data_IF_139476678522
#
_entry.id   IF_139476678522
#
_cell.length_a   1.000
_cell.length_b   1.000
_cell.length_c   1.000
_cell.angle_alpha   90.00
_cell.angle_beta   90.00
_cell.angle_gamma   90.00
#
_symmetry.space_group_name_H-M   'P 1'
#
loop_
_entity.id
_entity.type
_entity.pdbx_description
1 polymer ?
2 non-polymer ?
3 non-polymer ?
4 water ?
#
# COMPACT_ATOMS: atom_id res chain seq x y z
N UNK A 6 -4.63 20.77 -24.65
CA UNK A 6 -3.58 21.72 -24.30
C UNK A 6 -3.32 21.72 -22.80
N UNK A 7 -4.31 21.27 -22.03
CA UNK A 7 -4.22 21.20 -20.57
C UNK A 7 -3.91 22.56 -19.95
N UNK A 8 -4.45 23.62 -20.55
CA UNK A 8 -4.24 24.98 -20.07
C UNK A 8 -5.47 25.40 -19.29
N UNK A 9 -5.29 25.61 -17.99
CA UNK A 9 -6.36 26.04 -17.09
C UNK A 9 -5.72 26.52 -15.79
N UNK A 10 -6.41 27.38 -15.04
CA UNK A 10 -5.82 27.88 -13.79
C UNK A 10 -5.57 26.76 -12.80
N UNK A 11 -4.46 26.89 -12.06
CA UNK A 11 -4.16 25.95 -10.99
C UNK A 11 -5.01 26.26 -9.76
N UNK A 12 -5.30 25.22 -8.99
CA UNK A 12 -6.08 25.40 -7.78
C UNK A 12 -5.27 26.15 -6.72
N UNK A 13 -5.99 26.80 -5.81
CA UNK A 13 -5.34 27.53 -4.72
C UNK A 13 -4.71 26.56 -3.73
N UNK A 14 -5.36 25.44 -3.46
CA UNK A 14 -4.90 24.51 -2.44
C UNK A 14 -3.63 23.82 -2.92
N UNK A 15 -2.62 23.76 -2.05
CA UNK A 15 -1.35 23.14 -2.37
C UNK A 15 -1.40 21.65 -2.06
N UNK A 16 -1.25 20.82 -3.09
CA UNK A 16 -1.15 19.37 -2.94
C UNK A 16 0.13 18.81 -3.55
N UNK A 17 1.10 19.66 -3.89
CA UNK A 17 2.27 19.23 -4.65
C UNK A 17 3.59 19.48 -3.95
N UNK A 18 3.66 20.37 -2.97
CA UNK A 18 4.94 20.75 -2.39
C UNK A 18 5.46 19.65 -1.46
N UNK A 19 6.79 19.68 -1.24
CA UNK A 19 7.41 18.74 -0.32
C UNK A 19 6.93 18.98 1.11
N UNK A 20 6.75 20.25 1.48
CA UNK A 20 6.34 20.56 2.85
C UNK A 20 4.94 20.06 3.15
N UNK A 21 4.04 20.09 2.15
CA UNK A 21 2.69 19.58 2.36
C UNK A 21 2.72 18.08 2.65
N UNK A 22 3.57 17.34 1.97
CA UNK A 22 3.69 15.90 2.18
C UNK A 22 4.66 15.55 3.30
N UNK A 23 5.30 16.55 3.91
CA UNK A 23 6.07 16.36 5.14
C UNK A 23 5.29 16.76 6.38
N UNK A 24 4.09 17.31 6.21
CA UNK A 24 3.25 17.72 7.32
C UNK A 24 2.39 16.54 7.81
N UNK A 25 1.67 16.78 8.89
CA UNK A 25 0.84 15.73 9.48
C UNK A 25 -0.35 15.40 8.57
N UNK A 26 -0.90 14.21 8.79
CA UNK A 26 -2.10 13.81 8.05
C UNK A 26 -3.29 14.68 8.40
N UNK A 27 -3.35 15.18 9.65
CA UNK A 27 -4.45 16.05 10.04
C UNK A 27 -4.39 17.39 9.29
N UNK A 28 -3.17 17.93 9.11
CA UNK A 28 -3.05 19.17 8.35
C UNK A 28 -3.46 18.98 6.90
N UNK A 29 -3.07 17.85 6.29
CA UNK A 29 -3.47 17.58 4.92
C UNK A 29 -4.98 17.41 4.80
N UNK A 30 -5.63 16.92 5.85
CA UNK A 30 -7.08 16.71 5.80
C UNK A 30 -7.83 18.04 5.72
N UNK A 31 -7.31 19.08 6.36
CA UNK A 31 -7.93 20.40 6.25
C UNK A 31 -7.88 20.91 4.81
N UNK A 32 -6.85 20.53 4.04
CA UNK A 32 -6.83 20.83 2.63
C UNK A 32 -7.77 19.92 1.85
N UNK A 33 -7.78 18.61 2.18
CA UNK A 33 -8.70 17.69 1.54
C UNK A 33 -10.15 18.03 1.86
N UNK A 34 -10.41 18.56 3.05
CA UNK A 34 -11.79 18.87 3.44
C UNK A 34 -12.36 20.00 2.60
N UNK A 35 -11.60 21.08 2.41
CA UNK A 35 -12.09 22.20 1.62
C UNK A 35 -12.30 21.80 0.17
N UNK A 36 -11.39 21.00 -0.38
CA UNK A 36 -11.56 20.52 -1.75
C UNK A 36 -12.81 19.64 -1.86
N UNK A 37 -12.95 18.66 -0.97
CA UNK A 37 -14.13 17.80 -0.99
C UNK A 37 -15.41 18.62 -0.94
N UNK A 38 -15.40 19.75 -0.25
CA UNK A 38 -16.61 20.54 -0.09
C UNK A 38 -16.85 21.46 -1.27
N UNK A 39 -15.80 22.17 -1.72
CA UNK A 39 -15.96 23.23 -2.72
C UNK A 39 -15.58 22.79 -4.12
N UNK A 40 -14.41 22.18 -4.30
CA UNK A 40 -13.89 21.80 -5.62
C UNK A 40 -13.39 20.37 -5.55
N UNK A 41 -14.29 19.39 -5.56
CA UNK A 41 -13.87 17.99 -5.36
C UNK A 41 -12.95 17.46 -6.44
N UNK A 42 -12.98 18.03 -7.64
CA UNK A 42 -12.09 17.65 -8.73
C UNK A 42 -11.38 18.92 -9.17
N UNK A 43 -10.11 19.06 -8.79
CA UNK A 43 -9.37 20.29 -9.00
C UNK A 43 -8.07 19.99 -9.73
N UNK A 44 -7.55 21.02 -10.41
CA UNK A 44 -6.34 20.94 -11.23
C UNK A 44 -5.17 21.53 -10.46
N UNK A 45 -4.06 20.79 -10.44
CA UNK A 45 -2.89 21.16 -9.64
C UNK A 45 -1.64 20.95 -10.47
N UNK A 46 -0.56 21.67 -10.16
CA UNK A 46 0.73 21.43 -10.83
C UNK A 46 1.36 20.13 -10.36
N UNK A 47 2.32 19.59 -11.10
CA UNK A 47 2.92 18.30 -10.71
C UNK A 47 3.64 18.40 -9.38
N UNK A 48 3.95 17.22 -8.82
CA UNK A 48 4.65 17.14 -7.54
C UNK A 48 5.98 17.87 -7.65
N UNK A 49 6.22 18.80 -6.72
CA UNK A 49 7.43 19.61 -6.74
C UNK A 49 8.63 18.80 -6.25
N UNK A 50 9.81 19.17 -6.77
CA UNK A 50 11.07 18.54 -6.39
C UNK A 50 10.99 17.02 -6.58
N UNK A 51 10.37 16.60 -7.69
CA UNK A 51 10.15 15.19 -7.95
C UNK A 51 11.48 14.49 -8.26
N UNK A 52 11.44 13.16 -8.23
CA UNK A 52 12.62 12.38 -8.59
C UNK A 52 13.08 12.68 -10.01
N UNK A 53 12.14 13.01 -10.90
CA UNK A 53 12.45 13.46 -12.25
C UNK A 53 11.47 14.57 -12.61
N UNK A 54 12.01 15.69 -13.11
CA UNK A 54 11.17 16.80 -13.55
C UNK A 54 10.83 16.60 -15.01
N UNK A 55 9.53 16.57 -15.32
CA UNK A 55 9.06 16.26 -16.67
C UNK A 55 8.43 17.49 -17.30
N UNK A 56 9.02 18.07 -18.34
CA UNK A 56 8.35 19.18 -19.04
C UNK A 56 7.08 18.75 -19.74
N UNK A 57 6.88 17.46 -19.99
CA UNK A 57 5.65 16.96 -20.59
C UNK A 57 4.47 16.94 -19.62
N UNK A 58 4.71 17.20 -18.33
CA UNK A 58 3.68 17.04 -17.32
C UNK A 58 3.09 18.41 -16.95
N UNK A 59 1.86 18.72 -17.38
CA UNK A 59 1.28 20.02 -17.02
C UNK A 59 0.63 20.03 -15.65
N UNK A 60 0.33 18.88 -15.09
CA UNK A 60 -0.29 18.80 -13.79
C UNK A 60 -1.10 17.53 -13.65
N UNK A 61 -2.12 17.61 -12.81
CA UNK A 61 -2.97 16.46 -12.54
C UNK A 61 -4.30 16.94 -11.97
N UNK A 62 -5.31 16.08 -12.06
CA UNK A 62 -6.61 16.31 -11.46
C UNK A 62 -6.66 15.64 -10.09
N UNK A 63 -7.03 16.41 -9.07
CA UNK A 63 -7.12 15.88 -7.71
C UNK A 63 -8.53 15.36 -7.47
N UNK A 64 -8.64 14.08 -7.13
CA UNK A 64 -9.91 13.42 -6.86
C UNK A 64 -9.96 13.13 -5.37
N UNK A 65 -10.84 13.83 -4.66
CA UNK A 65 -10.86 13.80 -3.19
C UNK A 65 -12.06 13.10 -2.59
N UNK A 66 -13.18 13.00 -3.31
CA UNK A 66 -14.38 12.37 -2.77
C UNK A 66 -14.35 10.88 -3.01
N UNK A 67 -14.92 10.13 -2.06
CA UNK A 67 -14.88 8.66 -2.15
C UNK A 67 -15.62 8.16 -3.38
N UNK A 68 -16.81 8.71 -3.64
CA UNK A 68 -17.59 8.27 -4.79
C UNK A 68 -16.84 8.49 -6.10
N UNK A 69 -16.15 9.63 -6.22
CA UNK A 69 -15.39 9.89 -7.44
C UNK A 69 -14.16 9.00 -7.55
N UNK A 70 -13.55 8.64 -6.41
CA UNK A 70 -12.43 7.71 -6.41
C UNK A 70 -12.89 6.35 -6.91
N UNK A 71 -14.08 5.92 -6.49
CA UNK A 71 -14.63 4.67 -6.98
C UNK A 71 -14.92 4.76 -8.48
N UNK A 72 -15.42 5.91 -8.92
CA UNK A 72 -15.73 6.10 -10.34
C UNK A 72 -14.48 5.96 -11.20
N UNK A 73 -13.38 6.58 -10.79
CA UNK A 73 -12.14 6.47 -11.55
C UNK A 73 -11.61 5.05 -11.53
N UNK A 74 -11.66 4.40 -10.36
CA UNK A 74 -11.10 3.06 -10.23
C UNK A 74 -11.83 2.04 -11.09
N UNK A 75 -13.17 2.12 -11.11
CA UNK A 75 -13.95 1.11 -11.82
C UNK A 75 -14.08 1.39 -13.32
N UNK A 76 -13.91 2.65 -13.73
CA UNK A 76 -13.99 2.99 -15.15
C UNK A 76 -12.58 2.96 -15.78
N UNK A 77 -11.96 1.79 -15.71
CA UNK A 77 -10.61 1.62 -16.21
C UNK A 77 -10.52 1.75 -17.73
N UNK A 78 -11.64 1.58 -18.44
CA UNK A 78 -11.63 1.80 -19.89
C UNK A 78 -11.41 3.27 -20.24
N UNK A 79 -11.68 4.18 -19.30
CA UNK A 79 -11.41 5.60 -19.49
C UNK A 79 -10.13 6.01 -18.77
N UNK A 80 -9.98 5.61 -17.51
CA UNK A 80 -8.82 5.98 -16.69
C UNK A 80 -7.85 4.80 -16.69
N UNK A 81 -6.80 4.92 -17.50
CA UNK A 81 -5.87 3.83 -17.74
C UNK A 81 -4.77 3.78 -16.68
N UNK A 82 -4.26 2.58 -16.47
CA UNK A 82 -3.09 2.37 -15.62
C UNK A 82 -1.82 2.13 -16.41
N UNK A 83 -1.93 1.87 -17.72
CA UNK A 83 -0.78 1.53 -18.55
C UNK A 83 0.16 2.66 -18.85
N UNK A 84 -0.13 3.89 -18.41
CA UNK A 84 0.77 5.02 -18.59
C UNK A 84 1.35 5.49 -17.26
N UNK A 85 1.42 4.59 -16.28
CA UNK A 85 1.92 4.92 -14.97
C UNK A 85 0.80 5.10 -13.97
N UNK A 86 1.08 4.71 -12.71
CA UNK A 86 0.09 4.79 -11.64
C UNK A 86 0.59 5.56 -10.43
N UNK A 87 1.84 6.01 -10.42
CA UNK A 87 2.41 6.71 -9.28
C UNK A 87 2.11 8.20 -9.35
N UNK A 88 1.86 8.80 -8.19
CA UNK A 88 1.55 10.23 -8.10
C UNK A 88 2.76 11.06 -8.56
N UNK A 89 3.91 10.84 -7.93
CA UNK A 89 5.11 11.56 -8.28
C UNK A 89 5.73 11.00 -9.56
N UNK A 90 6.36 11.87 -10.34
CA UNK A 90 7.07 11.46 -11.54
C UNK A 90 8.33 10.70 -11.15
N UNK A 91 8.44 9.46 -11.61
CA UNK A 91 9.56 8.57 -11.27
C UNK A 91 10.25 8.15 -12.57
N UNK A 92 11.58 8.10 -12.59
CA UNK A 92 12.29 7.66 -13.81
C UNK A 92 11.76 6.34 -14.34
N UNK A 93 11.68 6.24 -15.67
CA UNK A 93 11.04 5.09 -16.31
C UNK A 93 11.74 3.79 -15.98
N UNK A 94 13.09 3.80 -15.91
CA UNK A 94 13.82 2.58 -15.60
C UNK A 94 13.43 2.03 -14.24
N UNK A 95 13.25 2.91 -13.25
CA UNK A 95 12.81 2.46 -11.93
C UNK A 95 11.38 1.95 -11.97
N UNK A 96 10.53 2.57 -12.79
CA UNK A 96 9.15 2.10 -12.93
C UNK A 96 9.10 0.75 -13.64
N UNK A 97 9.83 0.62 -14.76
CA UNK A 97 9.80 -0.61 -15.53
C UNK A 97 10.30 -1.81 -14.73
N UNK A 98 11.11 -1.58 -13.69
CA UNK A 98 11.68 -2.66 -12.91
C UNK A 98 10.89 -2.95 -11.63
N UNK A 99 9.72 -2.32 -11.46
CA UNK A 99 8.98 -2.46 -10.20
C UNK A 99 7.46 -2.52 -10.35
N UNK A 100 6.86 -1.97 -11.41
CA UNK A 100 5.41 -1.81 -11.44
C UNK A 100 4.69 -3.10 -11.81
N UNK A 101 5.21 -3.84 -12.78
CA UNK A 101 4.62 -5.11 -13.24
C UNK A 101 3.19 -4.82 -13.73
N UNK A 102 2.22 -5.70 -13.46
CA UNK A 102 0.88 -5.49 -13.98
C UNK A 102 0.08 -4.46 -13.20
N UNK A 103 0.64 -3.89 -12.13
CA UNK A 103 -0.02 -2.78 -11.46
C UNK A 103 -0.20 -1.60 -12.41
N UNK A 104 0.83 -1.31 -13.20
CA UNK A 104 0.77 -0.23 -14.20
C UNK A 104 0.50 -0.80 -15.59
N UNK A 105 -0.50 -1.66 -15.69
CA UNK A 105 -0.86 -2.31 -16.95
C UNK A 105 -2.37 -2.33 -17.10
N UNK A 106 -2.82 -2.27 -18.34
CA UNK A 106 -4.22 -2.37 -18.68
C UNK A 106 -4.51 -3.72 -19.31
N UNK A 107 -5.77 -4.14 -19.36
CA UNK A 107 -6.11 -5.33 -20.14
C UNK A 107 -5.73 -5.13 -21.60
N UNK A 108 -5.40 -6.22 -22.31
CA UNK A 108 -5.48 -7.61 -21.86
C UNK A 108 -4.24 -8.12 -21.11
N UNK A 109 -3.12 -7.40 -21.19
CA UNK A 109 -1.89 -7.90 -20.58
C UNK A 109 -2.01 -7.99 -19.06
N UNK A 110 -2.71 -7.03 -18.44
CA UNK A 110 -2.94 -7.12 -17.01
C UNK A 110 -3.73 -8.36 -16.65
N UNK A 111 -4.72 -8.72 -17.47
CA UNK A 111 -5.51 -9.92 -17.22
C UNK A 111 -4.65 -11.17 -17.35
N UNK A 112 -3.72 -11.18 -18.31
CA UNK A 112 -2.85 -12.34 -18.50
C UNK A 112 -1.96 -12.55 -17.28
N UNK A 113 -1.28 -11.48 -16.83
CA UNK A 113 -0.27 -11.64 -15.79
C UNK A 113 -0.89 -11.87 -14.43
N UNK A 114 -1.96 -11.14 -14.09
CA UNK A 114 -2.61 -11.32 -12.79
C UNK A 114 -3.16 -12.74 -12.65
N UNK A 115 -3.65 -13.33 -13.75
CA UNK A 115 -4.20 -14.68 -13.69
C UNK A 115 -3.14 -15.70 -13.28
N UNK A 116 -1.87 -15.43 -13.56
CA UNK A 116 -0.81 -16.40 -13.29
C UNK A 116 -0.58 -16.59 -11.80
N UNK A 117 -0.90 -15.58 -10.98
CA UNK A 117 -0.64 -15.63 -9.55
C UNK A 117 -1.89 -15.46 -8.71
N UNK A 118 -3.05 -15.26 -9.32
CA UNK A 118 -4.25 -14.92 -8.56
C UNK A 118 -4.79 -16.11 -7.77
N UNK A 119 -4.41 -17.33 -8.11
CA UNK A 119 -4.97 -18.50 -7.45
C UNK A 119 -4.55 -18.59 -5.99
N UNK A 120 -3.35 -18.10 -5.65
CA UNK A 120 -2.84 -18.22 -4.29
C UNK A 120 -3.44 -17.21 -3.33
N UNK A 121 -4.31 -16.32 -3.80
CA UNK A 121 -4.86 -15.25 -2.97
C UNK A 121 -6.35 -15.40 -2.69
N UNK A 122 -7.00 -16.43 -3.22
CA UNK A 122 -8.41 -16.62 -3.00
C UNK A 122 -8.70 -16.84 -1.51
N UNK A 123 -9.91 -16.53 -1.05
CA UNK A 123 -10.25 -16.80 0.35
C UNK A 123 -10.04 -18.25 0.76
N UNK A 124 -10.29 -19.19 -0.15
CA UNK A 124 -10.05 -20.61 0.15
C UNK A 124 -8.57 -20.86 0.42
N UNK A 125 -7.69 -20.33 -0.44
CA UNK A 125 -6.27 -20.58 -0.30
C UNK A 125 -5.68 -19.83 0.90
N UNK A 126 -6.22 -18.65 1.23
CA UNK A 126 -5.78 -17.94 2.42
C UNK A 126 -6.15 -18.73 3.67
N UNK A 127 -7.33 -19.36 3.66
CA UNK A 127 -7.73 -20.20 4.79
C UNK A 127 -6.82 -21.42 4.92
N UNK A 128 -6.29 -21.91 3.81
CA UNK A 128 -5.40 -23.08 3.87
C UNK A 128 -4.10 -22.77 4.58
N UNK A 129 -3.64 -21.51 4.52
CA UNK A 129 -2.37 -21.11 5.09
C UNK A 129 -2.55 -20.19 6.30
N UNK A 130 -3.79 -19.99 6.76
CA UNK A 130 -4.03 -19.08 7.86
C UNK A 130 -3.40 -19.57 9.16
N UNK A 131 -3.30 -20.89 9.34
CA UNK A 131 -2.68 -21.41 10.55
C UNK A 131 -1.20 -21.06 10.61
N UNK A 132 -0.51 -21.09 9.48
CA UNK A 132 0.89 -20.69 9.46
C UNK A 132 1.05 -19.20 9.76
N UNK A 133 0.09 -18.38 9.33
CA UNK A 133 0.11 -16.96 9.68
C UNK A 133 -0.12 -16.80 11.18
N UNK A 134 -1.06 -17.59 11.73
CA UNK A 134 -1.31 -17.54 13.18
C UNK A 134 -0.09 -18.01 13.96
N UNK A 135 0.62 -19.03 13.45
CA UNK A 135 1.79 -19.54 14.13
C UNK A 135 2.93 -18.52 14.06
N UNK A 136 3.07 -17.83 12.94
CA UNK A 136 4.07 -16.77 12.84
C UNK A 136 3.72 -15.59 13.73
N UNK A 137 2.43 -15.23 13.80
CA UNK A 137 2.02 -14.12 14.64
C UNK A 137 2.27 -14.41 16.11
N UNK A 138 2.03 -15.64 16.54
CA UNK A 138 2.26 -16.00 17.93
C UNK A 138 3.73 -15.91 18.31
N UNK A 139 4.61 -16.44 17.46
CA UNK A 139 6.03 -16.39 17.74
C UNK A 139 6.60 -14.98 17.67
N UNK A 140 6.05 -14.13 16.80
CA UNK A 140 6.54 -12.77 16.67
C UNK A 140 6.20 -11.97 17.93
N UNK A 141 4.96 -12.08 18.40
CA UNK A 141 4.57 -11.39 19.63
C UNK A 141 5.31 -11.97 20.82
N UNK A 142 5.59 -13.27 20.80
CA UNK A 142 6.37 -13.89 21.86
C UNK A 142 7.79 -13.32 21.89
N UNK A 143 8.44 -13.23 20.73
CA UNK A 143 9.77 -12.63 20.66
C UNK A 143 9.74 -11.16 21.03
N UNK A 144 8.64 -10.47 20.69
CA UNK A 144 8.51 -9.07 21.10
C UNK A 144 8.43 -8.95 22.62
N UNK A 145 7.70 -9.87 23.27
CA UNK A 145 7.59 -9.85 24.72
C UNK A 145 8.94 -10.04 25.39
N UNK A 146 9.74 -10.97 24.87
CA UNK A 146 11.09 -11.19 25.41
C UNK A 146 11.99 -9.99 25.17
N UNK A 147 11.71 -9.17 24.17
CA UNK A 147 12.51 -7.96 23.94
C UNK A 147 12.26 -6.93 25.02
N UNK A 148 11.10 -6.96 25.66
CA UNK A 148 10.78 -6.05 26.73
C UNK A 148 10.17 -4.75 26.25
N UNK A 149 9.62 -4.00 27.20
CA UNK A 149 9.00 -2.74 26.88
C UNK A 149 10.02 -1.68 26.46
N UNK A 150 9.51 -0.67 25.76
CA UNK A 150 10.35 0.39 25.25
C UNK A 150 11.01 0.10 23.92
N UNK A 151 10.86 -1.11 23.39
CA UNK A 151 11.49 -1.46 22.13
C UNK A 151 10.65 -0.94 20.96
N UNK A 152 11.30 -0.82 19.80
CA UNK A 152 10.63 -0.32 18.61
C UNK A 152 9.62 -1.34 18.10
N UNK A 153 8.35 -0.92 18.04
CA UNK A 153 7.29 -1.83 17.60
C UNK A 153 7.38 -2.13 16.11
N UNK A 154 7.93 -1.19 15.32
CA UNK A 154 7.99 -1.39 13.88
C UNK A 154 8.97 -2.51 13.53
N UNK A 155 10.18 -2.46 14.08
CA UNK A 155 11.20 -3.44 13.73
C UNK A 155 10.95 -4.79 14.38
N UNK A 156 10.38 -4.82 15.58
CA UNK A 156 10.21 -6.05 16.34
C UNK A 156 8.85 -6.70 16.15
N UNK A 157 7.97 -6.13 15.32
CA UNK A 157 6.65 -6.71 15.14
C UNK A 157 6.01 -6.33 13.81
N UNK A 158 5.87 -5.02 13.55
CA UNK A 158 5.09 -4.57 12.41
C UNK A 158 5.67 -5.09 11.09
N UNK A 159 7.00 -5.15 10.98
CA UNK A 159 7.64 -5.59 9.76
C UNK A 159 7.82 -7.10 9.69
N UNK A 160 7.62 -7.82 10.79
CA UNK A 160 8.00 -9.23 10.85
C UNK A 160 6.94 -10.12 10.20
N UNK A 161 5.67 -9.92 10.54
CA UNK A 161 4.62 -10.79 10.02
C UNK A 161 4.45 -10.67 8.50
N UNK A 162 4.47 -9.46 7.92
CA UNK A 162 4.36 -9.36 6.45
C UNK A 162 5.46 -10.10 5.71
N UNK A 163 6.72 -9.98 6.15
CA UNK A 163 7.81 -10.61 5.40
C UNK A 163 7.79 -12.12 5.59
N UNK A 164 7.42 -12.58 6.78
CA UNK A 164 7.31 -14.02 7.00
C UNK A 164 6.19 -14.62 6.17
N UNK A 165 5.03 -13.96 6.14
CA UNK A 165 3.92 -14.42 5.31
C UNK A 165 4.27 -14.36 3.83
N UNK A 166 4.91 -13.26 3.40
CA UNK A 166 5.30 -13.12 2.01
C UNK A 166 6.31 -14.18 1.61
N UNK A 167 7.39 -14.30 2.39
CA UNK A 167 8.47 -15.23 2.02
C UNK A 167 8.01 -16.68 2.08
N UNK A 168 7.07 -17.01 2.96
CA UNK A 168 6.55 -18.38 3.01
C UNK A 168 5.79 -18.72 1.73
N UNK A 169 5.09 -17.74 1.16
CA UNK A 169 4.34 -17.98 -0.06
C UNK A 169 5.24 -18.06 -1.28
N UNK A 170 6.15 -17.10 -1.43
CA UNK A 170 7.01 -17.06 -2.60
C UNK A 170 8.16 -18.06 -2.48
N UNK A 171 8.60 -18.36 -1.27
CA UNK A 171 9.74 -19.24 -1.07
C UNK A 171 11.07 -18.53 -0.96
N UNK A 172 11.10 -17.32 -0.41
CA UNK A 172 12.35 -16.57 -0.28
C UNK A 172 13.26 -17.29 0.70
N UNK A 173 14.55 -17.49 0.38
CA UNK A 173 15.46 -18.10 1.35
C UNK A 173 15.57 -17.26 2.61
N UNK A 174 15.79 -17.93 3.74
CA UNK A 174 15.79 -17.24 5.03
C UNK A 174 16.87 -16.18 5.10
N UNK A 175 18.03 -16.42 4.49
CA UNK A 175 19.11 -15.44 4.53
C UNK A 175 18.77 -14.16 3.80
N UNK A 176 17.74 -14.16 2.95
CA UNK A 176 17.35 -12.98 2.18
C UNK A 176 16.07 -12.33 2.69
N UNK A 177 15.45 -12.88 3.73
CA UNK A 177 14.11 -12.42 4.11
C UNK A 177 14.15 -11.01 4.71
N UNK A 178 15.07 -10.75 5.64
CA UNK A 178 15.13 -9.44 6.27
C UNK A 178 15.60 -8.37 5.29
N UNK A 179 16.49 -8.73 4.35
CA UNK A 179 16.97 -7.76 3.37
C UNK A 179 15.90 -7.43 2.35
N UNK A 180 15.05 -8.40 1.99
CA UNK A 180 13.95 -8.13 1.06
C UNK A 180 12.95 -7.17 1.71
N UNK A 181 12.63 -7.39 2.98
CA UNK A 181 11.72 -6.48 3.69
C UNK A 181 12.31 -5.08 3.78
N UNK A 182 13.62 -4.98 4.00
CA UNK A 182 14.27 -3.67 4.05
C UNK A 182 14.29 -3.02 2.68
N UNK A 183 14.55 -3.79 1.63
CA UNK A 183 14.58 -3.24 0.28
C UNK A 183 13.19 -2.83 -0.18
N UNK A 184 12.16 -3.60 0.21
CA UNK A 184 10.80 -3.23 -0.15
C UNK A 184 10.39 -1.92 0.53
N UNK A 185 10.77 -1.75 1.80
CA UNK A 185 10.47 -0.53 2.52
C UNK A 185 11.23 0.67 1.95
N UNK A 186 12.42 0.43 1.39
CA UNK A 186 13.20 1.52 0.81
C UNK A 186 12.53 2.13 -0.41
N UNK A 187 11.83 1.30 -1.21
CA UNK A 187 11.30 1.76 -2.49
C UNK A 187 10.13 2.72 -2.35
N UNK A 188 9.61 2.92 -1.14
CA UNK A 188 8.56 3.90 -0.90
C UNK A 188 9.01 5.00 0.05
N UNK A 189 10.29 5.03 0.39
CA UNK A 189 10.84 5.99 1.35
C UNK A 189 11.81 6.97 0.70
N UNK A 190 11.61 7.28 -0.58
CA UNK A 190 12.56 8.14 -1.29
C UNK A 190 12.47 9.60 -0.88
N UNK A 191 11.43 9.99 -0.13
CA UNK A 191 11.28 11.35 0.35
C UNK A 191 11.58 11.47 1.84
N UNK A 192 12.17 10.44 2.44
CA UNK A 192 12.43 10.41 3.88
C UNK A 192 13.89 10.76 4.13
N UNK A 193 14.20 11.96 4.62
CA UNK A 193 15.61 12.27 4.95
C UNK A 193 16.18 11.38 6.04
N UNK A 194 15.34 10.91 6.97
CA UNK A 194 15.81 9.99 8.00
C UNK A 194 16.19 8.63 7.41
N UNK A 195 15.67 8.28 6.23
CA UNK A 195 16.05 7.03 5.59
C UNK A 195 17.22 7.22 4.62
N UNK A 196 17.19 8.27 3.81
CA UNK A 196 18.28 8.51 2.86
C UNK A 196 19.58 8.83 3.59
N UNK A 197 19.50 9.61 4.67
CA UNK A 197 20.67 10.00 5.46
C UNK A 197 21.73 10.66 4.59
N UNK A 198 21.29 11.62 3.77
CA UNK A 198 22.18 12.37 2.90
C UNK A 198 22.37 11.77 1.53
N UNK A 199 22.03 10.49 1.34
CA UNK A 199 22.20 9.86 0.04
C UNK A 199 21.16 10.37 -0.95
N UNK A 200 21.58 10.46 -2.21
CA UNK A 200 20.65 10.86 -3.27
C UNK A 200 19.64 9.75 -3.49
N UNK A 201 18.35 10.05 -3.57
CA UNK A 201 17.32 8.99 -3.57
C UNK A 201 17.39 8.05 -4.76
N UNK A 202 17.75 8.53 -5.96
CA UNK A 202 17.72 7.67 -7.13
C UNK A 202 18.73 6.53 -7.01
N UNK A 203 19.89 6.80 -6.42
CA UNK A 203 20.89 5.74 -6.23
C UNK A 203 20.43 4.73 -5.20
N UNK A 204 19.75 5.19 -4.14
CA UNK A 204 19.25 4.27 -3.12
C UNK A 204 18.14 3.40 -3.69
N UNK A 205 17.27 3.98 -4.53
CA UNK A 205 16.20 3.21 -5.13
C UNK A 205 16.75 2.13 -6.06
N UNK A 206 17.76 2.46 -6.86
CA UNK A 206 18.35 1.47 -7.76
C UNK A 206 19.02 0.35 -6.98
N UNK A 207 19.75 0.70 -5.91
CA UNK A 207 20.46 -0.32 -5.13
C UNK A 207 19.49 -1.34 -4.55
N UNK A 208 18.37 -0.87 -3.99
CA UNK A 208 17.41 -1.80 -3.41
C UNK A 208 16.62 -2.53 -4.48
N UNK A 209 16.33 -1.87 -5.60
CA UNK A 209 15.73 -2.57 -6.73
C UNK A 209 16.67 -3.61 -7.28
N UNK A 210 17.96 -3.29 -7.36
CA UNK A 210 18.94 -4.24 -7.89
C UNK A 210 19.00 -5.50 -7.03
N UNK A 211 18.99 -5.35 -5.70
CA UNK A 211 19.03 -6.51 -4.82
C UNK A 211 17.79 -7.39 -5.01
N UNK A 212 16.61 -6.76 -5.07
CA UNK A 212 15.39 -7.54 -5.26
C UNK A 212 15.40 -8.28 -6.59
N UNK A 213 15.99 -7.69 -7.63
CA UNK A 213 16.13 -8.40 -8.90
C UNK A 213 17.15 -9.53 -8.81
N UNK A 214 18.13 -9.40 -7.92
CA UNK A 214 19.08 -10.49 -7.70
C UNK A 214 18.40 -11.68 -7.05
N UNK A 215 17.58 -11.43 -6.03
CA UNK A 215 16.83 -12.52 -5.39
C UNK A 215 15.83 -13.12 -6.36
N UNK A 216 15.22 -12.29 -7.21
CA UNK A 216 14.26 -12.78 -8.19
C UNK A 216 14.93 -13.69 -9.21
N UNK A 217 16.11 -13.30 -9.71
CA UNK A 217 16.81 -14.13 -10.68
C UNK A 217 17.24 -15.45 -10.06
N UNK A 218 17.68 -15.44 -8.80
CA UNK A 218 18.10 -16.67 -8.14
C UNK A 218 16.91 -17.60 -7.88
N UNK A 219 15.79 -17.03 -7.45
CA UNK A 219 14.62 -17.87 -7.18
C UNK A 219 13.98 -18.36 -8.48
N UNK A 220 13.98 -17.52 -9.52
CA UNK A 220 13.42 -17.95 -10.79
C UNK A 220 14.21 -19.11 -11.38
N UNK A 221 15.54 -19.02 -11.34
CA UNK A 221 16.37 -20.12 -11.81
C UNK A 221 16.20 -21.37 -10.96
N UNK A 222 15.97 -21.20 -9.65
CA UNK A 222 15.77 -22.36 -8.78
C UNK A 222 14.45 -23.05 -9.08
N UNK A 223 13.40 -22.26 -9.33
CA UNK A 223 12.07 -22.85 -9.51
C UNK A 223 11.86 -23.38 -10.92
N UNK A 224 12.62 -22.90 -11.90
CA UNK A 224 12.53 -23.46 -13.24
C UNK A 224 13.15 -24.85 -13.32
N UNK A 225 14.15 -25.12 -12.48
CA UNK A 225 14.72 -26.46 -12.39
C UNK A 225 13.73 -27.41 -11.74
N UNK A 226 13.41 -27.17 -10.47
CA UNK A 226 12.44 -27.96 -9.73
C UNK A 226 11.25 -27.08 -9.38
N UNK A 227 10.15 -27.16 -10.12
CA UNK A 227 8.99 -26.33 -9.80
C UNK A 227 8.31 -26.77 -8.51
N UNK A 228 7.72 -25.80 -7.83
CA UNK A 228 6.98 -26.09 -6.61
C UNK A 228 5.51 -25.72 -6.73
N UNK A 229 4.79 -25.81 -5.62
CA UNK A 229 3.38 -25.43 -5.58
C UNK A 229 3.19 -23.95 -5.21
N UNK A 230 4.26 -23.19 -5.12
CA UNK A 230 4.20 -21.84 -4.60
C UNK A 230 3.80 -20.83 -5.67
N UNK A 231 3.82 -19.56 -5.28
CA UNK A 231 3.39 -18.48 -6.16
C UNK A 231 4.41 -18.23 -7.26
N UNK A 232 5.69 -18.19 -6.90
CA UNK A 232 6.74 -17.90 -7.88
C UNK A 232 6.92 -19.05 -8.86
N UNK A 233 6.74 -20.29 -8.41
CA UNK A 233 6.89 -21.44 -9.29
C UNK A 233 5.94 -21.35 -10.46
N UNK A 234 4.66 -21.06 -10.20
CA UNK A 234 3.69 -20.97 -11.26
C UNK A 234 3.99 -19.81 -12.20
N UNK A 235 4.55 -18.73 -11.69
CA UNK A 235 4.84 -17.57 -12.53
C UNK A 235 6.00 -17.85 -13.49
N UNK A 236 7.11 -18.38 -12.97
CA UNK A 236 8.30 -18.60 -13.80
C UNK A 236 8.19 -19.82 -14.69
N UNK A 237 7.23 -20.71 -14.44
CA UNK A 237 7.04 -21.91 -15.25
C UNK A 237 5.84 -21.81 -16.18
N UNK A 238 5.07 -20.73 -16.11
CA UNK A 238 3.89 -20.60 -16.94
C UNK A 238 4.25 -20.29 -18.38
N UNK A 239 3.38 -20.69 -19.29
CA UNK A 239 3.52 -20.40 -20.71
C UNK A 239 2.55 -19.28 -21.07
N UNK A 240 3.10 -18.09 -21.33
CA UNK A 240 2.30 -16.92 -21.70
C UNK A 240 2.57 -16.63 -23.16
N UNK A 241 1.54 -16.80 -23.99
CA UNK A 241 1.63 -16.57 -25.43
C UNK A 241 2.70 -17.47 -26.07
N UNK A 242 2.74 -18.72 -25.63
CA UNK A 242 3.66 -19.68 -26.21
C UNK A 242 5.09 -19.58 -25.76
N UNK A 243 5.35 -18.91 -24.63
CA UNK A 243 6.72 -18.76 -24.14
C UNK A 243 6.67 -18.38 -22.67
N UNK A 244 7.71 -18.76 -21.94
CA UNK A 244 7.82 -18.36 -20.55
C UNK A 244 8.10 -16.86 -20.46
N UNK A 245 7.76 -16.29 -19.31
CA UNK A 245 7.95 -14.87 -19.09
C UNK A 245 9.43 -14.52 -19.06
N UNK A 246 9.78 -13.38 -19.66
CA UNK A 246 11.15 -12.91 -19.65
C UNK A 246 11.59 -12.59 -18.23
N UNK A 247 12.91 -12.54 -18.04
CA UNK A 247 13.47 -12.25 -16.72
C UNK A 247 13.02 -10.89 -16.19
N UNK A 248 12.86 -9.90 -17.09
CA UNK A 248 12.44 -8.58 -16.66
C UNK A 248 11.02 -8.61 -16.10
N UNK A 249 10.11 -9.35 -16.75
CA UNK A 249 8.74 -9.44 -16.27
C UNK A 249 8.70 -10.16 -14.92
N UNK A 250 9.46 -11.25 -14.78
CA UNK A 250 9.45 -12.01 -13.54
C UNK A 250 9.98 -11.17 -12.38
N UNK A 251 11.09 -10.47 -12.61
CA UNK A 251 11.68 -9.66 -11.54
C UNK A 251 10.79 -8.48 -11.18
N UNK A 252 10.15 -7.87 -12.18
CA UNK A 252 9.29 -6.72 -11.91
C UNK A 252 8.11 -7.12 -11.01
N UNK A 253 7.55 -8.30 -11.22
CA UNK A 253 6.47 -8.75 -10.36
C UNK A 253 6.96 -9.07 -8.96
N UNK A 254 8.18 -9.61 -8.84
CA UNK A 254 8.75 -9.87 -7.53
C UNK A 254 8.88 -8.59 -6.72
N UNK A 255 9.30 -7.50 -7.38
CA UNK A 255 9.35 -6.21 -6.70
C UNK A 255 7.97 -5.74 -6.32
N UNK A 256 7.03 -5.80 -7.26
CA UNK A 256 5.65 -5.43 -6.97
C UNK A 256 5.11 -6.24 -5.79
N UNK A 257 5.34 -7.55 -5.79
CA UNK A 257 4.84 -8.40 -4.72
C UNK A 257 5.54 -8.10 -3.40
N UNK A 258 6.85 -7.85 -3.44
CA UNK A 258 7.59 -7.55 -2.22
C UNK A 258 7.16 -6.22 -1.61
N UNK A 259 6.94 -5.20 -2.45
CA UNK A 259 6.60 -3.88 -1.93
C UNK A 259 5.16 -3.85 -1.42
N UNK A 260 4.22 -4.29 -2.26
CA UNK A 260 2.82 -4.27 -1.85
C UNK A 260 2.54 -5.26 -0.73
N UNK A 261 3.22 -6.40 -0.73
CA UNK A 261 2.99 -7.40 0.30
C UNK A 261 3.60 -7.07 1.65
N UNK A 262 4.61 -6.20 1.68
CA UNK A 262 5.31 -5.87 2.92
C UNK A 262 4.89 -4.51 3.47
N UNK A 263 5.01 -3.46 2.65
CA UNK A 263 4.89 -2.11 3.17
C UNK A 263 3.49 -1.79 3.68
N UNK A 264 2.46 -2.22 2.94
CA UNK A 264 1.09 -1.85 3.30
C UNK A 264 0.68 -2.46 4.63
N UNK A 265 0.83 -3.78 4.78
CA UNK A 265 0.46 -4.43 6.02
C UNK A 265 1.31 -3.95 7.20
N UNK A 266 2.60 -3.73 6.95
CA UNK A 266 3.49 -3.28 8.01
C UNK A 266 3.04 -1.92 8.57
N UNK A 267 2.62 -1.01 7.70
CA UNK A 267 2.17 0.30 8.18
C UNK A 267 0.81 0.19 8.87
N UNK A 268 -0.08 -0.66 8.35
CA UNK A 268 -1.39 -0.83 8.97
C UNK A 268 -1.27 -1.39 10.38
N UNK A 269 -0.29 -2.26 10.62
CA UNK A 269 -0.08 -2.80 11.97
C UNK A 269 0.40 -1.70 12.91
N UNK A 270 1.34 -0.87 12.46
CA UNK A 270 1.82 0.23 13.29
C UNK A 270 0.72 1.25 13.55
N UNK A 271 0.00 1.66 12.50
CA UNK A 271 -1.11 2.58 12.68
C UNK A 271 -2.20 1.97 13.56
N UNK A 272 -2.38 0.65 13.49
CA UNK A 272 -3.42 0.01 14.27
C UNK A 272 -3.14 0.02 15.77
N UNK A 273 -1.89 -0.26 16.15
CA UNK A 273 -1.54 -0.25 17.56
C UNK A 273 -1.71 1.15 18.15
N UNK A 274 -1.31 2.18 17.40
CA UNK A 274 -1.49 3.56 17.87
C UNK A 274 -2.97 3.92 17.96
N UNK A 275 -3.78 3.44 17.02
CA UNK A 275 -5.22 3.69 17.07
C UNK A 275 -5.86 3.02 18.28
N UNK A 276 -5.45 1.79 18.59
CA UNK A 276 -5.95 1.12 19.79
C UNK A 276 -5.50 1.86 21.05
N UNK A 277 -4.32 2.48 21.03
CA UNK A 277 -3.87 3.24 22.19
C UNK A 277 -4.64 4.55 22.31
N UNK A 278 -4.92 5.21 21.19
CA UNK A 278 -5.64 6.47 21.20
C UNK A 278 -7.12 6.31 21.49
N UNK A 279 -7.67 5.10 21.32
CA UNK A 279 -9.08 4.83 21.56
C UNK A 279 -9.20 3.59 22.44
N UNK A 280 -8.92 3.71 23.74
CA UNK A 280 -8.99 2.52 24.61
C UNK A 280 -10.37 1.89 24.67
N UNK A 281 -11.44 2.68 24.58
CA UNK A 281 -12.78 2.10 24.62
C UNK A 281 -13.04 1.25 23.38
N UNK A 282 -12.41 1.57 22.26
CA UNK A 282 -12.54 0.73 21.07
C UNK A 282 -11.79 -0.58 21.24
N UNK A 283 -10.63 -0.55 21.90
CA UNK A 283 -9.90 -1.78 22.17
C UNK A 283 -10.67 -2.68 23.13
N UNK A 284 -11.27 -2.10 24.18
CA UNK A 284 -12.06 -2.90 25.10
C UNK A 284 -13.29 -3.48 24.42
N UNK A 285 -13.87 -2.74 23.47
CA UNK A 285 -15.01 -3.27 22.72
C UNK A 285 -14.61 -4.48 21.88
N UNK A 286 -13.46 -4.40 21.21
CA UNK A 286 -12.98 -5.53 20.43
C UNK A 286 -12.64 -6.71 21.32
N UNK A 287 -11.99 -6.45 22.46
CA UNK A 287 -11.61 -7.54 23.36
C UNK A 287 -12.82 -8.22 23.97
N UNK A 288 -13.93 -7.50 24.14
CA UNK A 288 -15.12 -8.08 24.76
C UNK A 288 -15.75 -9.17 23.92
N UNK A 289 -15.52 -9.18 22.61
CA UNK A 289 -16.06 -10.19 21.72
C UNK A 289 -15.24 -10.25 20.44
N UNK A 290 -14.03 -10.81 20.54
CA UNK A 290 -13.04 -10.68 19.47
C UNK A 290 -13.48 -11.38 18.20
N UNK A 291 -13.86 -12.67 18.30
CA UNK A 291 -14.13 -13.45 17.10
C UNK A 291 -15.32 -12.92 16.32
N UNK A 292 -16.27 -12.28 17.01
CA UNK A 292 -17.43 -11.71 16.35
C UNK A 292 -17.17 -10.30 15.81
N UNK A 293 -16.20 -9.59 16.37
CA UNK A 293 -16.00 -8.18 16.05
C UNK A 293 -14.69 -7.89 15.32
N UNK A 294 -13.80 -8.87 15.16
CA UNK A 294 -12.52 -8.61 14.52
C UNK A 294 -12.71 -8.28 13.03
N UNK A 295 -13.79 -8.79 12.42
CA UNK A 295 -14.04 -8.53 11.02
C UNK A 295 -14.19 -7.05 10.68
N UNK A 296 -15.14 -6.39 11.33
CA UNK A 296 -15.33 -4.96 11.09
C UNK A 296 -14.21 -4.13 11.72
N UNK A 297 -13.58 -4.65 12.77
CA UNK A 297 -12.45 -3.93 13.38
C UNK A 297 -11.27 -3.85 12.43
N UNK A 298 -10.98 -4.95 11.72
CA UNK A 298 -9.90 -4.95 10.74
C UNK A 298 -10.20 -3.97 9.61
N UNK A 299 -11.45 -3.93 9.16
CA UNK A 299 -11.80 -3.03 8.06
C UNK A 299 -11.64 -1.57 8.45
N UNK A 300 -11.93 -1.24 9.71
CA UNK A 300 -11.76 0.14 10.16
C UNK A 300 -10.28 0.46 10.42
N UNK A 301 -9.50 -0.52 10.87
CA UNK A 301 -8.07 -0.30 11.03
C UNK A 301 -7.41 -0.02 9.68
N UNK A 302 -7.89 -0.66 8.62
CA UNK A 302 -7.40 -0.37 7.28
C UNK A 302 -7.85 1.02 6.84
N UNK A 303 -9.12 1.34 7.10
CA UNK A 303 -9.61 2.69 6.82
C UNK A 303 -8.81 3.73 7.60
N UNK A 304 -8.53 3.45 8.87
CA UNK A 304 -7.78 4.39 9.70
C UNK A 304 -6.36 4.56 9.20
N UNK A 305 -5.71 3.47 8.78
CA UNK A 305 -4.33 3.56 8.31
C UNK A 305 -4.25 4.19 6.94
N UNK A 306 -5.04 3.68 5.98
CA UNK A 306 -4.92 4.01 4.57
C UNK A 306 -3.44 4.06 4.18
N UNK A 307 -2.74 2.93 4.23
CA UNK A 307 -1.28 2.97 3.99
C UNK A 307 -0.93 3.42 2.58
N UNK A 308 -1.78 3.15 1.60
CA UNK A 308 -1.60 3.68 0.26
C UNK A 308 -2.42 4.97 0.16
N UNK A 309 -1.73 6.11 0.09
CA UNK A 309 -2.40 7.40 0.05
C UNK A 309 -2.80 7.81 -1.36
N UNK A 310 -1.97 7.50 -2.36
CA UNK A 310 -2.21 7.98 -3.71
C UNK A 310 -1.97 6.88 -4.73
N UNK A 311 -2.81 6.89 -5.77
CA UNK A 311 -2.58 6.16 -7.00
C UNK A 311 -3.21 6.99 -8.11
N UNK A 312 -2.61 6.97 -9.29
CA UNK A 312 -3.05 7.83 -10.37
C UNK A 312 -3.45 7.01 -11.59
N UNK A 313 -4.14 7.67 -12.50
CA UNK A 313 -4.55 7.10 -13.77
C UNK A 313 -4.32 8.13 -14.87
N UNK A 314 -4.41 7.69 -16.12
CA UNK A 314 -4.34 8.55 -17.28
C UNK A 314 -5.62 8.41 -18.08
N UNK A 315 -6.26 9.54 -18.39
CA UNK A 315 -7.53 9.52 -19.12
C UNK A 315 -7.29 9.13 -20.57
N UNK A 316 -8.05 8.14 -21.04
CA UNK A 316 -7.98 7.74 -22.44
C UNK A 316 -8.90 8.57 -23.31
N UNK A 317 -9.89 9.22 -22.73
CA UNK A 317 -10.83 10.05 -23.47
C UNK A 317 -11.37 11.12 -22.54
N UNK A 318 -12.04 12.10 -23.11
CA UNK A 318 -12.67 13.15 -22.32
C UNK A 318 -13.73 12.56 -21.40
N UNK A 319 -13.70 12.96 -20.13
CA UNK A 319 -14.61 12.41 -19.14
C UNK A 319 -15.03 13.51 -18.16
N UNK A 320 -16.33 13.58 -17.90
CA UNK A 320 -16.89 14.56 -16.97
C UNK A 320 -16.94 13.96 -15.57
N UNK A 321 -16.22 14.58 -14.64
CA UNK A 321 -16.17 14.10 -13.26
C UNK A 321 -16.16 15.29 -12.31
N UNK A 322 -17.07 15.27 -11.34
CA UNK A 322 -17.17 16.37 -10.40
C UNK A 322 -17.45 17.71 -11.05
N UNK A 323 -18.20 17.72 -12.14
CA UNK A 323 -18.47 18.96 -12.85
C UNK A 323 -17.33 19.49 -13.67
N UNK A 324 -16.26 18.71 -13.83
CA UNK A 324 -15.07 19.14 -14.57
C UNK A 324 -14.83 18.16 -15.71
N UNK A 325 -14.40 18.69 -16.86
CA UNK A 325 -14.16 17.88 -18.05
C UNK A 325 -12.68 17.50 -18.08
N UNK A 326 -12.38 16.30 -17.60
CA UNK A 326 -11.03 15.77 -17.71
C UNK A 326 -10.73 15.46 -19.17
N UNK A 327 -9.60 15.93 -19.67
CA UNK A 327 -9.24 15.76 -21.06
C UNK A 327 -8.44 14.48 -21.26
N UNK A 328 -8.50 13.96 -22.48
CA UNK A 328 -7.73 12.75 -22.82
C UNK A 328 -6.24 13.00 -22.66
N UNK A 329 -5.58 12.06 -21.99
CA UNK A 329 -4.15 12.16 -21.74
C UNK A 329 -3.78 12.86 -20.45
N UNK A 330 -4.75 13.39 -19.70
CA UNK A 330 -4.46 14.09 -18.46
C UNK A 330 -4.38 13.11 -17.30
N UNK A 331 -3.53 13.45 -16.33
CA UNK A 331 -3.35 12.60 -15.15
C UNK A 331 -4.45 12.85 -14.13
N UNK A 332 -4.90 11.76 -13.50
CA UNK A 332 -5.99 11.80 -12.53
C UNK A 332 -5.53 11.05 -11.28
N UNK A 333 -5.41 11.76 -10.17
CA UNK A 333 -4.83 11.22 -8.95
C UNK A 333 -5.92 10.99 -7.92
N UNK A 334 -5.95 9.80 -7.35
CA UNK A 334 -6.92 9.41 -6.32
C UNK A 334 -6.26 9.55 -4.95
N UNK A 335 -6.89 10.31 -4.07
CA UNK A 335 -6.37 10.56 -2.72
C UNK A 335 -7.19 9.72 -1.75
N UNK A 336 -6.72 8.49 -1.49
CA UNK A 336 -7.48 7.54 -0.69
C UNK A 336 -7.70 8.03 0.74
N UNK A 337 -6.73 8.76 1.30
CA UNK A 337 -6.92 9.30 2.65
C UNK A 337 -8.04 10.32 2.68
N UNK A 338 -8.21 11.09 1.61
CA UNK A 338 -9.34 12.02 1.54
C UNK A 338 -10.64 11.26 1.37
N UNK A 339 -10.65 10.23 0.52
CA UNK A 339 -11.86 9.44 0.33
C UNK A 339 -12.30 8.70 1.58
N UNK A 340 -11.34 8.28 2.41
CA UNK A 340 -11.67 7.58 3.64
C UNK A 340 -12.06 8.52 4.78
N UNK A 341 -11.88 9.83 4.60
CA UNK A 341 -12.37 10.83 5.54
C UNK A 341 -13.55 11.61 4.96
N UNK A 342 -14.15 11.09 3.89
CA UNK A 342 -15.26 11.78 3.21
C UNK A 342 -16.49 11.78 4.10
N UNK A 343 -16.90 12.98 4.53
CA UNK A 343 -18.13 13.09 5.32
C UNK A 343 -19.36 12.71 4.52
N UNK A 344 -19.25 12.70 3.18
CA UNK A 344 -20.33 12.25 2.31
C UNK A 344 -20.48 10.73 2.29
N UNK A 345 -19.61 10.00 2.98
CA UNK A 345 -19.63 8.54 2.90
C UNK A 345 -19.57 7.89 4.28
N UNK A 346 -19.00 8.59 5.25
CA UNK A 346 -18.82 8.04 6.59
C UNK A 346 -19.42 8.96 7.63
N UNK A 347 -19.87 8.36 8.74
CA UNK A 347 -20.35 9.10 9.89
C UNK A 347 -19.20 9.23 10.89
N UNK A 348 -18.71 10.45 11.07
CA UNK A 348 -17.57 10.75 11.93
C UNK A 348 -16.36 9.91 11.55
N UNK A 349 -15.78 10.13 10.36
CA UNK A 349 -14.59 9.34 9.98
C UNK A 349 -13.36 9.70 10.79
N UNK A 350 -13.35 10.83 11.48
CA UNK A 350 -12.21 11.22 12.30
C UNK A 350 -12.11 10.43 13.59
N UNK A 351 -13.14 9.66 13.94
CA UNK A 351 -13.15 8.85 15.14
C UNK A 351 -13.05 7.38 14.77
N UNK A 352 -12.24 6.64 15.53
CA UNK A 352 -12.09 5.20 15.28
C UNK A 352 -13.34 4.47 15.77
N UNK A 353 -14.01 3.78 14.84
CA UNK A 353 -15.21 3.00 15.16
C UNK A 353 -15.01 1.61 14.57
N UNK A 354 -14.48 0.70 15.38
CA UNK A 354 -14.26 -0.68 14.96
C UNK A 354 -15.55 -1.43 14.70
N UNK A 355 -16.71 -0.85 15.03
CA UNK A 355 -18.00 -1.44 14.74
C UNK A 355 -18.63 -0.89 13.46
N UNK A 356 -17.90 -0.04 12.72
CA UNK A 356 -18.47 0.65 11.58
C UNK A 356 -18.99 -0.35 10.55
N UNK A 357 -20.30 -0.28 10.28
CA UNK A 357 -20.94 -1.13 9.30
C UNK A 357 -22.12 -0.38 8.67
N UNK A 358 -22.11 -0.16 7.35
CA UNK A 358 -21.06 -0.61 6.42
C UNK A 358 -19.80 0.24 6.50
N UNK A 359 -18.70 -0.28 5.93
CA UNK A 359 -17.42 0.42 5.89
C UNK A 359 -16.93 0.43 4.45
N UNK A 360 -17.47 1.31 3.61
CA UNK A 360 -17.08 1.38 2.19
C UNK A 360 -15.77 2.14 1.97
N UNK A 361 -14.76 1.81 2.78
CA UNK A 361 -13.48 2.47 2.67
C UNK A 361 -12.78 2.08 1.37
N UNK A 362 -11.84 2.94 0.95
CA UNK A 362 -11.06 2.70 -0.25
C UNK A 362 -9.60 2.46 0.13
N UNK A 363 -9.38 1.78 1.25
CA UNK A 363 -8.02 1.45 1.64
C UNK A 363 -7.35 0.49 0.67
N UNK A 364 -8.13 -0.46 0.13
CA UNK A 364 -7.67 -1.35 -0.92
C UNK A 364 -7.96 -0.79 -2.30
N UNK A 365 -8.15 0.52 -2.42
CA UNK A 365 -8.49 1.15 -3.68
C UNK A 365 -9.99 1.30 -3.85
N UNK A 366 -10.36 1.96 -4.94
CA UNK A 366 -11.76 2.18 -5.24
C UNK A 366 -12.49 1.01 -5.84
N UNK A 367 -11.82 -0.14 -5.96
CA UNK A 367 -12.44 -1.32 -6.53
C UNK A 367 -12.29 -1.39 -8.04
N UNK A 368 -12.51 -2.59 -8.57
CA UNK A 368 -12.53 -2.83 -10.00
C UNK A 368 -11.38 -3.74 -10.43
N UNK A 369 -10.80 -3.42 -11.59
CA UNK A 369 -9.87 -4.33 -12.25
C UNK A 369 -8.61 -4.53 -11.41
N UNK A 370 -8.10 -3.48 -10.79
CA UNK A 370 -6.84 -3.54 -10.06
C UNK A 370 -7.03 -3.71 -8.55
N UNK A 371 -8.19 -4.16 -8.12
CA UNK A 371 -8.47 -4.30 -6.68
C UNK A 371 -7.41 -5.18 -6.03
N UNK A 372 -7.07 -4.84 -4.79
CA UNK A 372 -5.90 -5.38 -4.11
C UNK A 372 -5.87 -6.89 -4.17
N UNK A 373 -4.79 -7.43 -4.74
CA UNK A 373 -4.66 -8.88 -4.87
C UNK A 373 -4.53 -9.58 -3.52
N UNK A 374 -3.91 -8.92 -2.55
CA UNK A 374 -3.69 -9.57 -1.27
C UNK A 374 -4.62 -9.12 -0.16
N UNK A 375 -5.84 -8.71 -0.54
CA UNK A 375 -6.79 -8.20 0.45
C UNK A 375 -7.14 -9.26 1.48
N UNK A 376 -7.48 -10.46 1.02
CA UNK A 376 -7.79 -11.55 1.96
C UNK A 376 -6.57 -11.93 2.79
N UNK A 377 -5.39 -11.94 2.17
CA UNK A 377 -4.18 -12.26 2.90
C UNK A 377 -3.86 -11.18 3.93
N UNK A 378 -4.04 -9.91 3.55
CA UNK A 378 -3.79 -8.82 4.50
C UNK A 378 -4.73 -8.91 5.70
N UNK A 379 -6.02 -9.15 5.45
CA UNK A 379 -6.98 -9.26 6.54
C UNK A 379 -6.63 -10.41 7.48
N UNK A 380 -6.18 -11.54 6.92
CA UNK A 380 -5.79 -12.66 7.76
C UNK A 380 -4.58 -12.31 8.63
N UNK A 381 -3.67 -11.51 8.10
CA UNK A 381 -2.50 -11.11 8.89
C UNK A 381 -2.89 -10.17 10.02
N UNK A 382 -3.80 -9.23 9.75
CA UNK A 382 -4.20 -8.26 10.78
C UNK A 382 -5.03 -8.93 11.86
N UNK A 383 -5.89 -9.87 11.50
CA UNK A 383 -6.63 -10.61 12.51
C UNK A 383 -5.70 -11.41 13.41
N UNK A 384 -4.65 -12.00 12.83
CA UNK A 384 -3.76 -12.87 13.60
C UNK A 384 -2.83 -12.07 14.50
N UNK A 385 -2.25 -10.97 13.99
CA UNK A 385 -1.26 -10.24 14.78
C UNK A 385 -1.93 -9.46 15.91
N UNK A 386 -3.12 -8.93 15.67
CA UNK A 386 -3.79 -8.18 16.72
C UNK A 386 -4.46 -9.09 17.74
N UNK A 387 -4.84 -10.31 17.32
CA UNK A 387 -5.31 -11.27 18.28
C UNK A 387 -4.20 -11.78 19.20
N UNK A 388 -3.01 -11.95 18.64
CA UNK A 388 -1.88 -12.41 19.45
C UNK A 388 -1.36 -11.31 20.37
N UNK A 389 -1.41 -10.05 19.91
CA UNK A 389 -1.02 -8.94 20.77
C UNK A 389 -1.96 -8.83 21.97
N UNK A 390 -3.22 -9.21 21.79
CA UNK A 390 -4.17 -9.21 22.90
C UNK A 390 -4.07 -10.48 23.75
N UNK A 391 -3.63 -11.59 23.15
CA UNK A 391 -3.46 -12.82 23.90
C UNK A 391 -2.24 -12.74 24.80
N UNK A 392 -1.12 -12.26 24.27
CA UNK A 392 0.15 -12.31 24.99
C UNK A 392 0.44 -11.03 25.76
N UNK A 393 0.15 -9.85 25.18
CA UNK A 393 0.49 -8.57 25.77
C UNK A 393 -0.77 -7.73 25.93
N UNK A 394 -1.60 -8.03 26.94
CA UNK A 394 -2.88 -7.31 27.08
C UNK A 394 -2.72 -5.84 27.39
N UNK A 395 -1.58 -5.40 27.92
CA UNK A 395 -1.37 -4.01 28.30
C UNK A 395 -0.46 -3.26 27.34
N UNK A 396 -0.34 -3.73 26.09
CA UNK A 396 0.56 -3.09 25.14
C UNK A 396 0.00 -1.72 24.75
N UNK A 397 0.89 -0.74 24.62
CA UNK A 397 0.53 0.61 24.24
C UNK A 397 1.61 1.19 23.34
N UNK A 398 1.20 1.94 22.32
CA UNK A 398 2.12 2.52 21.36
C UNK A 398 2.65 3.86 21.87
N UNK A 399 3.91 4.13 21.62
CA UNK A 399 4.54 5.39 21.98
C UNK A 399 4.41 6.43 20.90
N UNK A 400 5.38 7.35 20.87
CA UNK A 400 5.37 8.42 19.89
C UNK A 400 5.81 7.90 18.53
N UNK A 401 4.94 7.93 17.52
CA UNK A 401 5.34 7.46 16.19
C UNK A 401 6.15 8.49 15.44
N UNK A 402 7.05 8.00 14.60
CA UNK A 402 7.84 8.84 13.69
C UNK A 402 7.30 8.57 12.29
N UNK A 403 6.55 9.52 11.75
CA UNK A 403 5.92 9.35 10.45
C UNK A 403 6.91 9.66 9.33
N UNK A 404 6.78 8.91 8.24
CA UNK A 404 7.69 9.03 7.10
C UNK A 404 7.13 10.08 6.15
N UNK A 405 7.87 11.13 5.82
CA UNK A 405 7.39 12.09 4.83
C UNK A 405 7.35 11.49 3.44
N UNK A 406 6.33 11.86 2.69
CA UNK A 406 6.16 11.33 1.34
C UNK A 406 4.74 11.47 0.89
N UNK A 407 4.53 11.21 -0.41
CA UNK A 407 3.25 11.39 -1.05
C UNK A 407 2.64 10.07 -1.55
N UNK A 408 3.20 8.93 -1.17
CA UNK A 408 2.72 7.64 -1.64
C UNK A 408 2.19 6.77 -0.50
N UNK A 409 3.01 6.48 0.51
CA UNK A 409 2.65 5.57 1.59
C UNK A 409 2.59 6.33 2.90
N UNK A 410 1.52 6.13 3.65
CA UNK A 410 1.36 6.66 5.01
C UNK A 410 2.10 5.73 5.96
N UNK A 411 3.35 6.07 6.25
CA UNK A 411 4.26 5.13 6.91
C UNK A 411 4.73 5.68 8.25
N UNK A 412 5.03 4.75 9.15
CA UNK A 412 5.64 5.05 10.45
C UNK A 412 7.05 4.47 10.44
N UNK A 413 8.04 5.34 10.53
CA UNK A 413 9.43 4.88 10.51
C UNK A 413 9.76 4.05 11.75
N UNK A 414 9.45 4.58 12.92
CA UNK A 414 9.68 3.87 14.18
C UNK A 414 8.65 4.32 15.20
N UNK A 415 8.43 3.47 16.21
CA UNK A 415 7.44 3.74 17.22
C UNK A 415 7.66 2.82 18.41
N UNK A 416 8.07 3.35 19.56
CA UNK A 416 8.26 2.50 20.73
C UNK A 416 6.92 1.99 21.27
N UNK A 417 6.99 0.88 21.99
CA UNK A 417 5.80 0.28 22.58
C UNK A 417 6.14 -0.20 23.99
N UNK A 418 5.16 -0.06 24.89
CA UNK A 418 5.30 -0.47 26.28
C UNK A 418 4.25 -1.52 26.61
N UNK A 419 4.60 -2.44 27.49
CA UNK A 419 3.69 -3.47 27.95
C UNK A 419 4.16 -4.10 29.25
X LIG B 1 -3.04 -3.55 -5.41
X LIG B 1 -0.53 -7.20 -3.43
X LIG B 1 -1.84 -5.72 1.00
X LIG B 1 -3.58 -1.63 -0.98
X LIG B 1 -2.26 -4.67 -5.26
X LIG B 1 -1.67 -5.45 -6.33
X LIG B 1 -0.98 -6.45 -5.80
X LIG B 1 -1.10 -6.36 -4.35
X LIG B 1 -0.20 -7.54 -6.57
X LIG B 1 -1.83 -5.17 -7.84
X LIG B 1 -3.15 -5.76 -8.31
X LIG B 1 -3.43 -5.34 -9.73
X LIG B 1 -4.28 -6.00 -10.40
X LIG B 1 -2.81 -4.36 -10.20
X LIG B 1 -0.72 -7.16 -2.06
X LIG B 1 -0.30 -8.17 -1.13
X LIG B 1 -0.65 -7.80 0.10
X LIG B 1 -1.31 -6.50 -0.01
X LIG B 1 0.43 -9.49 -1.48
X LIG B 1 -0.35 -8.65 1.35
X LIG B 1 -0.80 -8.33 2.57
X LIG B 1 -2.43 -4.48 0.86
X LIG B 1 -3.01 -3.66 1.91
X LIG B 1 -3.48 -2.53 1.35
X LIG B 1 -3.23 -2.60 -0.07
X LIG B 1 -3.01 -4.08 3.40
X LIG B 1 -4.19 -1.32 2.00
X LIG B 1 -4.65 -1.31 3.25
X LIG B 1 -3.61 -1.79 -2.35
X LIG B 1 -4.11 -0.82 -3.31
X LIG B 1 -3.96 -1.35 -4.54
X LIG B 1 -3.36 -2.67 -4.38
X LIG B 1 -4.70 0.56 -2.96
X LIG B 1 -4.36 -0.68 -5.86
X LIG B 1 -5.86 -0.82 -6.07
X LIG B 1 -6.31 -0.13 -7.33
X LIG B 1 -7.53 -0.12 -7.60
X LIG B 1 -5.44 0.40 -8.06
X LIG B 1 -1.88 -5.26 -4.07
X LIG B 1 -1.33 -6.16 -1.35
X LIG B 1 -2.59 -3.80 -0.34
X LIG B 1 -3.16 -2.89 -3.04
X LIG B 1 -2.46 -4.62 -2.20
X LIG C 1 7.65 0.94 -6.41
X LIG C 1 10.51 3.49 -6.55
X LIG C 1 -0.14 -1.31 -3.65
X LIG C 1 1.35 -0.98 -3.67
X LIG C 1 2.07 -1.27 -4.74
X LIG C 1 2.00 -0.31 -2.46
X LIG C 1 3.56 -0.96 -4.78
X LIG C 1 3.96 -0.25 -6.09
X LIG C 1 5.47 -0.23 -6.31
X LIG C 1 6.13 0.90 -6.20
X LIG C 1 6.21 -1.52 -6.67
X LIG C 1 8.26 2.10 -6.55
X LIG C 1 9.76 2.16 -6.78
X LIG C 1 10.36 1.20 -7.13
#
# INVERSE_FOLDING_TARGET
MTAISASVRPYDTIDLSSRAFWASSASQRESSFSELRAERPVSWHPPVEDALIQDPNDPGFWAVTRRADIVAVSRTNEVFLSGNGVLFENVPAELLEASQSFLAMDPPRHTKLRKLVSAAFTPRQVRRIEDSIKINAKGIVDELRMAGGGVDFVEHCAKELPIRTLSDMVGIPEADRERVAHAADALVSWADPRYLNGREPLAVLFENQMYLHQVAASLAAERRDRPGDDLFSALVNAEVDGDRLADADVAAFFVLLAVAGNDTTRQTISHGLKALTDFPSQKAWLLADFDTRIGTAVEELVRWATPVMTFRRTAAADFELGGQLIRAGEKVVMFYASGNWDEDAFCHPERLDLSRSPNPHVGFGGGGVHFCLGAHLARAQLRAIFGELLVQLPDIQAGDPVYVPGNFVHAIRSMPCTF
HEM CHA CHB CHC CHD C1A C2A C3A C4A CMA CAA CBA CGA O1A O2A C1B C2B C3B C4B CMB CAB CBB C1C C2C C3C C4C CMC CAC CBC C1D C2D C3D C4D CMD CAD CBD CGD O1D O2D NA NB NC ND FE
DXJ C10 C13 C01 C02 C03 C04 C05 C06 C07 C08 C09 C11 C12 O14
#
